data_IF_653668549083
#
_entry.id   IF_653668549083
#
_cell.length_a   1.000
_cell.length_b   1.000
_cell.length_c   1.000
_cell.angle_alpha   90.00
_cell.angle_beta   90.00
_cell.angle_gamma   90.00
#
_symmetry.space_group_name_H-M   'P 1'
#
loop_
_entity.id
_entity.type
_entity.pdbx_description
1 polymer ?
#
# COMPACT_ATOMS: atom_id res chain seq x y z
N UNK A 1 -36.42 -26.93 -18.37
CA UNK A 1 -34.74 -26.45 -19.40
C UNK A 1 -34.52 -25.39 -18.44
N UNK A 2 -33.53 -25.60 -17.64
CA UNK A 2 -32.98 -25.26 -16.49
C UNK A 2 -31.14 -24.47 -16.86
N UNK A 3 -31.72 -23.24 -16.91
CA UNK A 3 -30.24 -22.10 -16.75
C UNK A 3 -29.10 -21.83 -15.78
N UNK A 4 -28.71 -22.94 -15.74
CA UNK A 4 -27.70 -23.06 -15.04
C UNK A 4 -26.29 -22.20 -15.07
N UNK A 5 -27.02 -20.57 -14.01
CA UNK A 5 -25.56 -19.45 -14.92
C UNK A 5 -24.41 -19.77 -14.19
N UNK A 6 -23.17 -20.29 -14.64
CA UNK A 6 -22.31 -20.48 -14.43
C UNK A 6 -22.00 -18.95 -14.24
N UNK A 7 -21.71 -18.85 -12.69
CA UNK A 7 -20.96 -17.66 -12.34
C UNK A 7 -19.40 -17.92 -12.12
N UNK A 8 -18.75 -17.27 -13.51
CA UNK A 8 -17.48 -17.63 -13.43
C UNK A 8 -16.93 -16.17 -12.13
N UNK A 9 -16.24 -16.66 -11.08
CA UNK A 9 -15.57 -16.02 -10.77
C UNK A 9 -14.18 -15.87 -11.44
N UNK A 10 -14.06 -14.51 -12.09
CA UNK A 10 -12.58 -14.54 -12.76
C UNK A 10 -11.92 -14.25 -11.66
N UNK A 11 -11.31 -15.33 -10.54
CA UNK A 11 -9.84 -15.16 -9.81
C UNK A 11 -8.84 -15.81 -10.65
N UNK A 12 -8.81 -14.61 -11.51
CA UNK A 12 -6.98 -14.42 -12.46
C UNK A 12 -6.25 -14.22 -11.37
N UNK A 13 -5.68 -15.18 -10.88
CA UNK A 13 -4.20 -14.92 -10.34
C UNK A 13 -3.74 -13.73 -9.69
N UNK A 14 -4.20 -13.29 -8.40
CA UNK A 14 -3.48 -12.93 -7.33
C UNK A 14 -1.76 -12.90 -6.91
N UNK A 15 -1.35 -12.46 -6.85
CA UNK A 15 0.29 -12.83 -6.49
C UNK A 15 0.15 -13.09 -5.16
N UNK A 16 0.41 -14.38 -5.29
CA UNK A 16 0.72 -14.82 -3.50
C UNK A 16 1.49 -13.96 -2.40
N UNK A 17 2.43 -13.50 -2.83
CA UNK A 17 3.12 -12.48 -2.43
C UNK A 17 2.43 -11.41 -2.08
N UNK A 18 1.46 -10.87 -2.65
CA UNK A 18 1.20 -9.16 -2.70
C UNK A 18 -0.18 -9.67 -1.73
N UNK A 19 -0.57 -10.91 -1.56
CA UNK A 19 -1.61 -10.78 -0.79
C UNK A 19 -0.71 -11.15 0.61
N UNK A 20 0.12 -11.70 0.84
CA UNK A 20 1.02 -11.68 2.16
C UNK A 20 1.97 -10.80 2.71
N UNK A 21 1.70 -9.94 1.92
CA UNK A 21 2.52 -8.39 1.79
C UNK A 21 1.38 -7.35 3.17
N UNK A 22 -0.22 -7.71 1.93
CA UNK A 22 -1.09 -6.99 2.19
C UNK A 22 -1.30 -7.41 3.32
N UNK A 23 -1.68 -8.59 3.81
CA UNK A 23 -2.63 -9.16 4.72
C UNK A 23 -1.42 -9.23 6.18
N UNK A 24 -0.10 -8.64 6.06
CA UNK A 24 0.64 -8.59 7.19
C UNK A 24 0.50 -7.04 7.55
N UNK A 25 0.13 -6.27 6.73
CA UNK A 25 0.29 -4.91 6.70
C UNK A 25 -1.19 -4.78 7.56
N UNK A 26 -2.08 -5.21 7.08
CA UNK A 26 -3.86 -5.62 7.53
C UNK A 26 -3.53 -6.20 9.34
N UNK A 27 -2.42 -7.27 9.25
CA UNK A 27 -2.45 -7.34 10.44
C UNK A 27 -1.61 -6.94 11.44
N UNK A 28 -0.71 -5.99 11.21
CA UNK A 28 -0.61 -4.70 11.90
C UNK A 28 -0.92 -3.66 12.19
N UNK A 29 -2.09 -3.37 11.30
CA UNK A 29 -3.16 -2.26 11.74
C UNK A 29 -4.05 -2.80 12.58
N UNK A 30 -4.49 -3.68 12.70
CA UNK A 30 -5.45 -4.44 13.39
C UNK A 30 -4.65 -4.56 14.92
N UNK A 31 -3.73 -4.92 15.03
CA UNK A 31 -2.96 -5.54 16.27
C UNK A 31 -2.99 -3.65 17.45
N UNK A 32 -3.24 -2.79 16.85
CA UNK A 32 -3.38 -1.85 17.68
C UNK A 32 -4.45 -1.15 17.52
N UNK A 33 -5.48 -1.48 17.12
CA UNK A 33 -7.06 -0.81 17.15
C UNK A 33 -7.93 -0.79 18.43
N UNK A 34 -7.71 -1.84 19.18
CA UNK A 34 -8.40 -1.96 20.31
C UNK A 34 -7.57 -2.00 21.94
N UNK A 35 -7.12 -0.42 21.71
CA UNK A 35 -6.94 0.02 22.96
C UNK A 35 -5.36 -0.49 23.62
N UNK A 36 -5.31 -2.06 23.59
CA UNK A 36 -4.21 -2.70 24.15
C UNK A 36 -3.21 -3.77 23.22
N UNK A 37 -3.11 -3.43 22.25
CA UNK A 37 -1.96 -3.29 20.64
C UNK A 37 -1.30 -4.73 21.50
N UNK A 38 -2.07 -5.88 20.75
CA UNK A 38 -1.40 -7.18 20.83
C UNK A 38 -0.25 -7.14 20.19
N UNK A 39 0.70 -7.36 21.40
CA UNK A 39 1.98 -7.56 20.86
C UNK A 39 3.10 -8.90 19.63
N UNK A 40 1.82 -10.17 20.11
CA UNK A 40 1.79 -11.39 19.13
C UNK A 40 1.50 -10.87 17.66
N UNK A 41 0.38 -10.04 17.51
CA UNK A 41 0.04 -9.94 16.13
C UNK A 41 0.86 -9.14 15.70
N UNK A 42 1.39 -7.80 16.02
CA UNK A 42 2.50 -7.33 15.91
C UNK A 42 3.52 -7.99 15.29
N UNK A 43 4.04 -8.87 15.71
CA UNK A 43 5.17 -9.94 15.84
C UNK A 43 5.08 -11.04 14.59
N UNK A 44 3.76 -11.56 14.46
CA UNK A 44 3.26 -12.12 13.53
C UNK A 44 3.25 -11.74 12.25
N UNK A 45 2.89 -10.10 12.38
CA UNK A 45 2.61 -9.39 11.01
C UNK A 45 4.16 -9.45 10.59
N UNK A 46 5.60 -8.58 11.50
CA UNK A 46 6.79 -8.83 11.63
C UNK A 46 7.38 -10.38 10.62
N UNK A 47 6.81 -11.65 11.36
CA UNK A 47 7.26 -12.63 10.60
C UNK A 47 6.84 -12.70 8.95
N UNK A 48 5.59 -12.79 9.02
CA UNK A 48 4.36 -12.79 7.65
C UNK A 48 5.17 -11.72 6.57
N UNK A 49 5.65 -10.83 6.73
CA UNK A 49 6.23 -9.43 6.10
C UNK A 49 7.41 -10.06 5.42
N UNK A 50 8.31 -10.55 6.60
CA UNK A 50 9.79 -11.14 6.42
C UNK A 50 10.26 -12.30 5.60
N UNK A 51 8.81 -13.51 5.66
CA UNK A 51 8.62 -14.61 5.42
C UNK A 51 8.14 -14.34 3.55
N UNK A 52 8.02 -13.78 3.19
CA UNK A 52 7.74 -13.19 1.80
C UNK A 52 8.98 -11.99 0.81
N UNK A 53 8.77 -12.27 -0.56
CA UNK A 53 9.68 -11.17 -0.80
C UNK A 53 9.19 -9.93 -1.60
N UNK A 54 9.40 -9.06 -1.18
CA UNK A 54 9.08 -7.94 -1.94
C UNK A 54 10.01 -7.02 -1.61
N UNK A 55 9.95 -5.74 -2.58
CA UNK A 55 11.33 -4.50 -2.75
C UNK A 55 10.37 -3.20 -2.21
N UNK A 56 11.45 -1.92 -1.73
CA UNK A 56 10.95 -0.80 -1.37
C UNK A 56 10.46 -0.49 -2.81
N UNK A 57 9.03 0.21 -2.39
CA UNK A 57 8.90 1.19 -3.56
C UNK A 57 9.13 2.19 -3.75
N UNK A 58 9.86 2.81 -4.82
CA UNK A 58 10.32 4.13 -5.15
C UNK A 58 8.84 4.80 -5.30
N UNK A 59 8.36 6.17 -4.71
CA UNK A 59 7.29 6.67 -5.12
C UNK A 59 7.93 8.66 -5.25
N UNK A 60 7.71 9.26 -6.11
CA UNK A 60 7.88 10.80 -6.05
C UNK A 60 6.17 11.46 -6.04
N UNK A 61 6.11 12.50 -5.46
CA UNK A 61 5.22 12.81 -4.67
C UNK A 61 5.05 14.34 -6.02
N UNK A 62 3.76 14.35 -6.31
CA UNK A 62 3.34 15.68 -7.43
C UNK A 62 2.94 16.77 -6.75
N UNK A 63 2.66 16.82 -5.20
CA UNK A 63 2.63 17.60 -4.44
C UNK A 63 2.56 17.56 -2.55
N UNK A 64 3.72 17.82 -2.43
CA UNK A 64 4.68 17.68 -1.10
C UNK A 64 3.94 17.86 -0.10
N UNK A 65 3.26 19.17 0.10
CA UNK A 65 2.36 19.76 0.73
C UNK A 65 0.96 18.88 1.26
N UNK A 66 0.39 17.66 0.79
CA UNK A 66 -0.33 17.32 1.36
C UNK A 66 0.01 15.78 2.14
N UNK A 67 2.02 15.92 1.96
CA UNK A 67 2.70 14.79 3.21
C UNK A 67 2.33 15.18 4.03
N UNK A 68 2.44 14.51 5.60
CA UNK A 68 3.12 14.74 6.96
C UNK A 68 4.51 14.19 7.44
N UNK A 69 4.70 15.06 8.24
CA UNK A 69 5.72 14.11 9.46
C UNK A 69 5.43 13.13 9.72
N UNK A 70 6.68 11.52 9.27
CA UNK A 70 6.35 10.03 9.87
C UNK A 70 6.66 10.06 11.49
N UNK A 71 7.55 11.03 11.66
CA UNK A 71 7.60 10.95 13.12
C UNK A 71 6.24 10.57 13.83
N UNK A 72 5.93 9.52 14.97
CA UNK A 72 4.96 9.29 15.82
C UNK A 72 3.78 8.49 15.22
N UNK A 73 4.32 8.02 14.24
CA UNK A 73 3.49 7.00 13.18
C UNK A 73 4.13 5.56 12.70
N UNK A 74 3.12 4.69 12.64
CA UNK A 74 3.71 3.17 12.79
C UNK A 74 4.54 3.46 10.67
N UNK A 75 5.54 2.94 10.93
CA UNK A 75 6.22 2.38 9.77
C UNK A 75 6.37 0.78 9.34
N UNK A 76 5.56 0.39 8.21
CA UNK A 76 5.38 -0.91 7.76
C UNK A 76 6.31 -1.54 7.31
N UNK A 77 7.37 -2.12 8.34
CA UNK A 77 8.65 -2.72 8.15
C UNK A 77 8.95 -3.74 9.09
N UNK A 78 9.12 -4.84 8.84
CA UNK A 78 9.53 -5.90 9.57
C UNK A 78 10.53 -4.79 11.07
N UNK A 79 11.75 -4.36 10.77
CA UNK A 79 12.51 -3.94 12.03
C UNK A 79 11.44 -2.93 12.48
N UNK A 80 10.50 -2.56 12.35
CA UNK A 80 9.77 -1.78 13.19
C UNK A 80 8.77 -2.14 13.90
N UNK A 81 8.12 -3.25 13.16
CA UNK A 81 7.31 -4.35 13.56
C UNK A 81 7.72 -4.85 15.11
N UNK A 82 9.08 -5.06 15.06
CA UNK A 82 9.64 -6.05 15.82
C UNK A 82 10.11 -4.99 16.75
N UNK A 83 10.75 -4.06 16.64
CA UNK A 83 11.12 -2.82 18.08
C UNK A 83 9.58 -2.78 18.59
N UNK A 84 8.19 -2.10 17.79
CA UNK A 84 7.25 -2.20 18.61
C UNK A 84 7.19 -3.54 19.58
N UNK A 85 6.91 -4.17 19.00
CA UNK A 85 6.27 -5.99 19.41
C UNK A 85 7.31 -5.85 20.60
N UNK A 86 8.75 -5.52 20.85
CA UNK A 86 9.40 -5.67 22.02
C UNK A 86 9.60 -3.88 22.98
N UNK A 87 8.56 -3.51 23.15
CA UNK A 87 8.18 -2.44 23.61
C UNK A 87 9.29 -1.56 24.09
N UNK A 88 10.14 -1.24 22.66
CA UNK A 88 10.68 -0.20 22.80
C UNK A 88 10.20 1.11 23.11
N UNK A 89 9.99 1.65 23.89
CA UNK A 89 9.21 2.99 23.94
C UNK A 89 9.32 4.19 23.03
N UNK A 90 10.30 4.64 22.63
CA UNK A 90 11.04 5.19 21.73
C UNK A 90 11.02 5.06 20.10
N UNK A 91 10.40 3.93 19.98
CA UNK A 91 10.50 3.47 18.26
C UNK A 91 9.35 4.55 17.44
N UNK A 92 8.44 4.99 17.81
CA UNK A 92 7.44 5.97 17.17
C UNK A 92 8.32 7.07 16.53
N UNK A 93 9.56 7.69 17.53
CA UNK A 93 10.07 8.98 17.48
C UNK A 93 11.25 8.62 16.36
N UNK A 94 11.80 7.43 16.15
CA UNK A 94 12.56 6.87 15.44
C UNK A 94 12.27 6.59 14.13
N UNK A 95 10.73 6.65 13.78
CA UNK A 95 9.72 6.13 12.60
C UNK A 95 10.50 6.88 11.54
N UNK A 96 10.97 8.27 11.09
CA UNK A 96 11.77 8.50 9.82
C UNK A 96 13.05 7.88 10.20
N UNK A 97 13.67 7.04 10.80
CA UNK A 97 14.98 6.56 10.61
C UNK A 97 14.63 5.14 9.96
N UNK A 98 13.56 4.46 10.36
CA UNK A 98 12.79 3.40 10.04
C UNK A 98 12.90 3.26 8.03
N UNK A 99 11.78 4.45 8.22
CA UNK A 99 11.48 4.55 6.80
C UNK A 99 12.37 5.13 5.47
N UNK A 100 13.51 5.73 6.20
CA UNK A 100 14.85 5.98 5.18
C UNK A 100 15.49 5.14 5.07
N UNK A 101 15.74 4.15 5.77
CA UNK A 101 16.76 2.51 6.41
C UNK A 101 16.22 1.81 5.13
N UNK A 102 14.74 1.47 5.09
CA UNK A 102 13.91 1.30 4.43
C UNK A 102 14.27 1.27 2.90
N UNK A 103 13.84 2.61 2.55
CA UNK A 103 14.07 3.16 1.29
C UNK A 103 15.29 2.99 0.74
N UNK A 104 16.36 2.60 1.64
CA UNK A 104 17.63 2.09 0.99
C UNK A 104 18.25 0.85 1.11
N UNK A 105 16.89 0.27 1.31
CA UNK A 105 17.11 -1.76 1.22
C UNK A 105 16.92 -1.88 0.22
N UNK A 106 17.87 -1.75 -0.80
CA UNK A 106 17.56 -2.03 -2.57
C UNK A 106 17.84 -3.89 -2.43
N UNK A 107 17.96 -4.36 -1.44
CA UNK A 107 18.00 -5.88 -1.44
C UNK A 107 17.38 -6.74 -1.14
N UNK A 108 15.84 -6.47 -1.19
CA UNK A 108 14.76 -7.86 -0.69
C UNK A 108 14.03 -8.60 -2.21
N UNK A 109 14.98 -9.03 -2.83
CA UNK A 109 14.78 -9.89 -4.04
C UNK A 109 14.31 -9.18 -5.42
N UNK A 110 12.74 -9.91 -5.86
CA UNK A 110 12.45 -9.61 -7.30
C UNK A 110 11.28 -8.30 -6.69
N UNK A 111 11.13 -8.06 -8.68
CA UNK A 111 10.70 -6.53 -8.44
C UNK A 111 9.07 -6.58 -8.85
N UNK A 112 8.52 -8.44 -8.82
CA UNK A 112 7.13 -8.64 -8.75
C UNK A 112 5.93 -7.35 -7.84
N UNK A 113 6.75 -7.54 -6.14
CA UNK A 113 5.97 -6.84 -5.15
C UNK A 113 6.34 -5.68 -4.62
N UNK A 114 6.28 -4.40 -4.40
CA UNK A 114 6.49 -3.38 -4.46
C UNK A 114 6.09 -2.90 -2.46
N UNK A 115 6.69 -2.18 -2.10
CA UNK A 115 6.09 -1.48 -0.76
C UNK A 115 6.87 -0.21 -0.38
N UNK A 116 6.10 0.61 -0.06
CA UNK A 116 6.52 1.94 1.20
C UNK A 116 5.70 1.95 1.71
N UNK A 117 6.06 3.04 2.65
CA UNK A 117 5.19 3.85 3.73
C UNK A 117 5.42 5.10 3.46
N UNK A 118 3.90 5.74 3.66
CA UNK A 118 3.92 7.32 3.33
C UNK A 118 3.15 8.33 4.48
N UNK A 119 3.34 9.50 4.79
CA UNK A 119 2.40 9.37 5.46
C UNK A 119 1.92 10.62 5.00
N UNK A 120 0.30 11.13 5.37
CA UNK A 120 -0.65 11.42 4.62
C UNK A 120 -1.30 12.88 5.95
N UNK A 121 -1.29 13.97 5.69
CA UNK A 121 -1.91 15.29 6.55
C UNK A 121 -2.90 14.77 6.54
N UNK A 122 -3.52 15.27 7.98
CA UNK A 122 -4.86 15.43 7.91
C UNK A 122 -6.06 15.97 7.19
N UNK A 123 -6.57 15.18 6.32
CA UNK A 123 -7.35 15.21 5.12
C UNK A 123 -7.06 16.14 3.77
N UNK A 124 -5.85 15.41 4.12
CA UNK A 124 -5.25 16.08 2.90
C UNK A 124 -5.09 14.56 1.38
N UNK A 125 -5.03 14.80 0.39
CA UNK A 125 -4.42 14.02 -0.75
C UNK A 125 -3.42 14.28 -1.07
N UNK A 126 -2.31 13.33 -1.84
CA UNK A 126 -1.07 13.41 -1.94
C UNK A 126 -1.17 12.08 -3.33
N UNK A 127 -1.12 12.59 -4.75
CA UNK A 127 -0.92 11.82 -5.73
C UNK A 127 0.97 12.01 -5.61
N UNK A 128 0.85 10.73 -6.08
CA UNK A 128 2.48 10.01 -6.17
C UNK A 128 2.59 9.91 -8.01
N UNK A 129 3.88 9.35 -8.20
CA UNK A 129 4.40 9.33 -9.57
C UNK A 129 5.35 8.08 -9.18
N UNK A 130 5.35 7.16 -10.38
CA UNK A 130 6.35 5.67 -10.44
C UNK A 130 6.15 5.23 -11.93
N UNK A 131 7.68 5.15 -12.49
CA UNK A 131 8.07 4.45 -13.40
C UNK A 131 7.72 3.16 -13.30
N UNK A 132 6.35 2.49 -14.26
CA UNK A 132 6.27 1.38 -14.33
C UNK A 132 6.25 0.66 -15.51
N UNK A 133 6.81 -0.73 -16.24
CA UNK A 133 7.34 -1.03 -17.11
C UNK A 133 6.37 -2.41 -17.14
N UNK A 134 5.61 -2.64 -16.36
CA UNK A 134 4.77 -4.15 -16.55
C UNK A 134 3.30 -4.27 -17.63
N UNK A 135 2.82 -4.87 -17.85
CA UNK A 135 1.53 -4.15 -18.75
C UNK A 135 0.27 -4.26 -17.58
N UNK A 136 0.40 -4.74 -16.80
CA UNK A 136 -0.85 -4.23 -15.77
C UNK A 136 -0.11 -4.20 -14.32
N UNK A 137 -0.92 -3.52 -13.69
CA UNK A 137 -1.14 -3.10 -12.27
C UNK A 137 -1.49 -3.02 -11.02
N UNK A 138 -1.30 -3.96 -10.09
CA UNK A 138 -2.30 -3.69 -9.10
C UNK A 138 -1.79 -2.58 -7.28
N UNK A 139 -2.93 -2.00 -7.01
CA UNK A 139 -2.75 -1.00 -5.86
C UNK A 139 -3.44 -1.89 -4.55
N UNK A 140 -2.57 -1.58 -3.67
CA UNK A 140 -3.47 -1.95 -2.20
C UNK A 140 -3.09 -1.11 -1.23
N UNK A 141 -3.69 -0.46 -0.02
CA UNK A 141 -2.89 0.40 0.65
C UNK A 141 -4.02 0.07 1.92
N UNK A 142 -2.77 -0.01 2.96
CA UNK A 142 -2.93 0.34 4.20
C UNK A 142 -2.80 1.21 5.57
N UNK A 143 -3.88 1.81 5.81
CA UNK A 143 -3.44 2.92 6.69
C UNK A 143 -3.28 2.16 7.83
N UNK A 144 -2.46 3.28 9.06
CA UNK A 144 -2.04 3.08 10.11
C UNK A 144 -3.36 2.55 10.99
N UNK A 145 -3.11 2.31 12.36
CA UNK A 145 -4.15 2.66 13.13
C UNK A 145 -5.29 3.76 13.74
N UNK A 146 -6.29 3.11 13.53
CA UNK A 146 -7.62 4.23 13.19
C UNK A 146 -7.81 5.25 11.83
N UNK A 147 -6.33 5.16 10.99
CA UNK A 147 -5.98 5.63 9.67
C UNK A 147 -7.38 5.13 8.69
N UNK A 148 -8.04 5.91 7.80
CA UNK A 148 -9.35 5.86 7.09
C UNK A 148 -8.87 6.45 5.58
N UNK A 149 -8.51 5.53 4.66
CA UNK A 149 -7.53 5.86 2.98
C UNK A 149 -9.11 5.34 2.24
N UNK A 150 -8.61 6.56 1.35
CA UNK A 150 -8.90 6.13 -0.06
C UNK A 150 -8.21 6.40 -0.95
N UNK A 151 -7.81 5.81 -2.24
CA UNK A 151 -7.02 5.50 -3.44
C UNK A 151 -7.95 5.17 -4.68
N UNK A 152 -7.04 5.41 -5.38
CA UNK A 152 -7.03 5.89 -6.87
C UNK A 152 -5.88 5.65 -8.13
N UNK A 153 -5.80 5.16 -8.62
CA UNK A 153 -4.83 4.48 -9.30
C UNK A 153 -5.15 4.99 -11.16
N UNK A 154 -4.23 5.31 -11.60
CA UNK A 154 -4.55 6.08 -13.26
C UNK A 154 -3.38 6.36 -14.08
N UNK A 155 -3.59 5.99 -15.66
CA UNK A 155 -2.08 6.41 -16.53
C UNK A 155 -2.76 7.76 -17.27
N UNK A 156 -2.07 7.64 -17.97
CA UNK A 156 -2.33 8.86 -19.30
C UNK A 156 -1.27 8.23 -20.47
N UNK A 157 -2.01 7.73 -21.52
CA UNK A 157 -1.73 7.60 -23.02
C UNK A 157 -0.79 8.64 -23.44
N UNK A 158 -0.55 8.61 -24.33
CA UNK A 158 0.24 9.92 -25.08
C UNK A 158 -0.41 10.89 -25.74
N UNK A 159 -1.91 10.20 -26.17
CA UNK A 159 -2.96 11.26 -26.26
C UNK A 159 -3.81 12.07 -25.28
N UNK A 160 -3.07 11.83 -24.10
CA UNK A 160 -3.85 12.58 -22.68
C UNK A 160 -5.11 11.67 -22.90
N UNK A 161 -5.64 10.56 -23.19
CA UNK A 161 -6.35 9.43 -22.44
C UNK A 161 -6.12 9.19 -20.94
N UNK A 162 -7.62 9.06 -20.31
CA UNK A 162 -7.36 8.55 -19.10
C UNK A 162 -8.18 7.11 -18.77
N UNK A 163 -6.89 6.20 -18.33
CA UNK A 163 -7.43 5.00 -17.59
C UNK A 163 -7.48 4.83 -16.00
N UNK A 164 -8.11 4.41 -15.26
CA UNK A 164 -8.18 4.61 -13.82
C UNK A 164 -8.77 3.26 -13.15
N UNK A 165 -8.51 3.13 -12.37
CA UNK A 165 -9.10 2.26 -11.08
C UNK A 165 -8.92 3.10 -9.99
N UNK A 166 -10.47 2.93 -9.25
CA UNK A 166 -10.19 3.75 -8.20
C UNK A 166 -11.06 2.79 -6.88
N UNK A 167 -11.01 3.27 -5.45
CA UNK A 167 -11.94 2.66 -4.83
C UNK A 167 -13.09 3.08 -4.99
N UNK A 168 -14.27 2.11 -5.55
CA UNK A 168 -15.67 2.21 -6.04
C UNK A 168 -16.32 1.56 -4.88
N UNK A 169 -16.93 3.15 -4.17
CA UNK A 169 -17.79 2.82 -2.76
C UNK A 169 -18.05 4.51 -2.46
N UNK A 170 -19.30 5.31 -2.08
CA UNK A 170 -19.44 6.83 -1.83
C UNK A 170 -18.32 6.89 -0.82
N UNK A 171 -17.39 6.92 -0.09
CA UNK A 171 -16.85 6.80 0.91
C UNK A 171 -16.10 7.83 0.98
N UNK A 172 -17.71 9.19 2.01
CA UNK A 172 -16.75 10.27 2.76
C UNK A 172 -16.08 9.94 4.10
N UNK A 173 -15.77 8.87 4.78
CA UNK A 173 -15.21 7.93 5.80
C UNK A 173 -14.07 7.25 5.22
N UNK A 174 -13.89 7.11 4.45
CA UNK A 174 -12.48 6.26 3.88
C UNK A 174 -13.05 4.93 4.32
N UNK A 175 -11.95 3.69 4.62
CA UNK A 175 -11.94 2.68 5.31
C UNK A 175 -10.26 2.64 5.25
N UNK A 176 -10.42 1.57 6.29
CA UNK A 176 -8.84 1.08 7.14
C UNK A 176 -7.54 0.75 6.35
N UNK A 177 -8.31 0.16 5.16
CA UNK A 177 -7.67 -0.67 4.10
C UNK A 177 -8.12 -0.60 3.14
N UNK A 178 -7.70 -0.33 1.72
CA UNK A 178 -8.02 -0.33 0.22
C UNK A 178 -7.16 -1.55 -0.74
N UNK A 179 -8.02 -2.33 -1.50
CA UNK A 179 -7.15 -3.15 -2.75
C UNK A 179 -8.17 -2.83 -4.01
N UNK A 180 -7.53 -2.28 -4.88
CA UNK A 180 -7.84 -1.99 -6.73
C UNK A 180 -7.76 -3.42 -6.84
N UNK A 181 -8.97 -3.68 -7.98
CA UNK A 181 -8.92 -4.36 -9.12
C UNK A 181 -7.82 -3.79 -10.08
N UNK A 182 -7.15 -4.67 -10.37
CA UNK A 182 -5.93 -4.83 -11.57
C UNK A 182 -6.21 -3.48 -12.52
N UNK A 183 -5.33 -2.63 -12.89
CA UNK A 183 -5.42 -1.93 -14.05
C UNK A 183 -4.29 -2.52 -15.15
N UNK A 184 -5.00 -2.37 -16.03
CA UNK A 184 -4.92 -2.71 -17.48
C UNK A 184 -4.10 -1.44 -18.13
N UNK A 185 -2.42 -1.44 -18.17
CA UNK A 185 -1.68 -0.09 -18.82
C UNK A 185 -1.78 -0.36 -20.24
N UNK A 186 -2.36 0.08 -21.09
CA UNK A 186 -2.24 0.40 -22.55
C UNK A 186 -0.77 0.91 -22.94
N UNK A 187 -0.33 0.29 -24.31
CA UNK A 187 0.66 0.24 -24.58
C UNK A 187 1.76 1.71 -25.01
N UNK A 188 0.56 2.96 -25.33
CA UNK A 188 1.17 3.65 -25.32
C UNK A 188 1.03 4.78 -24.68
N UNK A 189 1.31 4.06 -23.64
CA UNK A 189 1.28 4.95 -22.09
C UNK A 189 2.84 5.44 -22.40
N UNK A 190 3.31 6.49 -20.96
CA UNK A 190 4.25 7.03 -20.62
C UNK A 190 5.32 6.48 -20.20
N UNK A 191 5.08 4.95 -19.68
CA UNK A 191 5.48 4.20 -18.51
C UNK A 191 5.50 4.46 -17.24
N UNK A 192 4.38 5.33 -16.91
CA UNK A 192 4.18 6.45 -15.47
C UNK A 192 2.72 6.37 -14.89
N UNK A 193 3.15 5.11 -13.76
CA UNK A 193 1.98 5.59 -12.89
C UNK A 193 1.47 6.03 -11.92
N UNK A 194 0.46 6.95 -11.81
CA UNK A 194 0.01 7.75 -10.62
C UNK A 194 -0.96 6.66 -9.81
N UNK A 195 -0.76 6.73 -8.17
CA UNK A 195 -1.12 6.85 -7.29
C UNK A 195 -1.87 8.09 -5.97
N UNK A 196 -2.61 8.27 -6.43
CA UNK A 196 -3.59 8.92 -5.03
C UNK A 196 -3.90 8.37 -4.21
N UNK A 197 -3.40 8.94 -3.02
CA UNK A 197 -3.93 8.36 -1.50
C UNK A 197 -4.67 9.86 -0.95
N UNK A 198 -5.64 9.47 -0.05
CA UNK A 198 -6.44 10.33 0.67
C UNK A 198 -6.70 10.00 1.90
N UNK A 199 -5.76 10.90 3.08
CA UNK A 199 -6.30 10.54 4.00
C UNK A 199 -7.24 10.98 4.97
N UNK A 200 -8.60 10.54 4.89
CA UNK A 200 -9.97 10.80 5.61
C UNK A 200 -10.06 11.26 7.14
N UNK A 201 -8.80 10.85 7.58
CA UNK A 201 -8.98 10.89 8.84
C UNK A 201 -8.49 12.43 9.37
N UNK A 202 -9.00 12.93 10.28
CA UNK A 202 -9.17 14.17 10.95
C UNK A 202 -7.81 13.93 11.87
N UNK A 203 -6.78 13.34 11.35
CA UNK A 203 -4.86 13.74 11.92
C UNK A 203 -4.09 13.02 10.67
N UNK A 204 -2.77 13.61 10.80
CA UNK A 204 -2.02 12.42 10.18
C UNK A 204 -1.92 11.24 10.20
N UNK A 205 -2.17 10.35 9.01
CA UNK A 205 -2.10 9.20 9.37
C UNK A 205 -0.95 8.54 7.92
N UNK A 206 0.00 7.65 8.86
CA UNK A 206 0.81 6.85 7.39
C UNK A 206 -0.29 5.40 6.95
N UNK A 207 0.78 5.24 5.80
CA UNK A 207 -0.02 4.39 4.75
C UNK A 207 1.28 3.64 4.40
N UNK A 208 0.85 2.04 4.05
CA UNK A 208 1.61 1.06 3.66
C UNK A 208 0.49 1.47 1.70
N UNK A 209 1.58 2.08 1.45
CA UNK A 209 1.11 1.35 -0.15
C UNK A 209 1.70 0.95 -0.99
N UNK A 210 1.09 -0.72 -1.63
CA UNK A 210 1.95 -2.31 -1.88
C UNK A 210 1.02 -2.01 -3.38
N UNK A 211 2.52 -2.33 -3.98
CA UNK A 211 2.10 -2.41 -5.26
C UNK A 211 2.22 -4.12 -6.06
N UNK A 212 1.87 -4.39 -6.87
CA UNK A 212 1.60 -5.79 -7.01
C UNK A 212 2.02 -5.41 -9.14
N UNK A 213 3.21 -5.74 -9.27
CA UNK A 213 3.95 -5.55 -10.80
C UNK A 213 3.23 -7.18 -11.42
N UNK A 214 2.70 -7.21 -12.11
CA UNK A 214 2.78 -8.18 -12.59
C UNK A 214 2.94 -8.32 -14.78
N UNK A 215 3.97 -9.09 -14.65
CA UNK A 215 4.00 -9.70 -16.03
C UNK A 215 2.81 -10.40 -16.76
N UNK A 216 2.30 -10.31 -17.94
CA UNK A 216 1.21 -11.78 -18.50
C UNK A 216 1.74 -12.68 -18.39
N UNK A 217 1.70 -13.40 -17.63
CA UNK A 217 1.83 -15.35 -17.79
C UNK A 217 1.31 -15.48 -19.45
N UNK A 218 2.17 -16.08 -20.28
CA UNK A 218 1.73 -16.09 -21.38
C UNK A 218 1.34 -18.12 -21.20
#
# INVERSE_FOLDING_TARGET
MIITSTLCFTAFGQSKDFNNVFDACRMAQSSMADGEGSKSEIREASRLLSSVIWRPLTLEPLNTEGEADIKGHLVFTPEFFEAVSNGKRKVYDMAKKYAREHEKDKMRGDDKVLMCTKCIGAKQTVTYRMKHYHPQVRVAAVAEVNGMVNIKVWVKDTAGNLYEKKSTTDEYKGMPYRKLDELTIPRDCNDIVYITVENKYDEPRSVAIIVDNKTVEQ
#
